data_IF_408449196345
#
_entry.id   IF_408449196345
#
_cell.length_a   1.000
_cell.length_b   1.000
_cell.length_c   1.000
_cell.angle_alpha   90.00
_cell.angle_beta   90.00
_cell.angle_gamma   90.00
#
_symmetry.space_group_name_H-M   'P 1'
#
loop_
_entity.id
_entity.type
_entity.pdbx_description
1 polymer ?
#
# COMPACT_ATOMS: atom_id res chain seq x y z
N UNK A 1 -51.65 0.42 43.40
CA UNK A 1 -50.58 -0.38 42.82
C UNK A 1 -50.25 -0.72 41.30
N UNK A 2 -49.33 -0.03 41.19
CA UNK A 2 -48.73 -0.35 39.32
C UNK A 2 -47.50 0.02 39.82
N UNK A 3 -46.79 -1.45 39.74
CA UNK A 3 -45.15 -1.42 39.71
C UNK A 3 -44.97 -1.28 38.05
N UNK A 4 -43.93 -0.71 37.56
CA UNK A 4 -43.23 -0.48 36.60
C UNK A 4 -41.62 -0.64 36.53
N UNK A 5 -41.37 -1.83 35.81
CA UNK A 5 -40.09 -2.51 35.84
C UNK A 5 -39.24 -1.54 34.87
N UNK A 6 -38.04 -1.44 35.56
CA UNK A 6 -36.79 -0.65 34.93
C UNK A 6 -36.35 -1.71 33.80
N UNK A 7 -36.24 -1.24 32.38
CA UNK A 7 -36.27 -1.76 31.14
C UNK A 7 -34.17 -1.46 31.12
N UNK A 8 -33.40 -2.36 31.71
CA UNK A 8 -32.02 -1.66 31.41
C UNK A 8 -31.84 -2.28 29.74
N UNK A 9 -31.43 -1.31 28.77
CA UNK A 9 -30.60 -1.62 27.70
C UNK A 9 -29.32 -1.54 27.91
N UNK A 10 -28.83 -2.50 27.86
CA UNK A 10 -27.62 -2.83 27.70
C UNK A 10 -27.18 -2.55 26.21
N UNK A 11 -26.22 -1.03 26.11
CA UNK A 11 -25.61 -1.19 24.93
C UNK A 11 -24.91 -2.52 24.28
N UNK A 12 -25.71 -2.96 23.24
CA UNK A 12 -24.73 -3.84 22.79
C UNK A 12 -24.16 -3.62 21.60
N UNK A 13 -22.82 -3.14 21.83
CA UNK A 13 -21.59 -2.70 20.61
C UNK A 13 -21.97 -3.73 19.54
N UNK A 14 -22.57 -4.15 18.91
CA UNK A 14 -22.20 -4.86 17.40
C UNK A 14 -22.39 -4.06 16.54
N UNK A 15 -20.61 -3.82 16.29
CA UNK A 15 -20.20 -2.83 14.81
C UNK A 15 -18.92 -4.33 14.57
N UNK A 16 -19.31 -5.01 13.66
CA UNK A 16 -18.01 -5.87 13.07
C UNK A 16 -17.46 -5.54 12.25
N UNK A 17 -16.70 -3.56 12.33
CA UNK A 17 -15.98 -3.19 11.29
C UNK A 17 -14.89 -3.58 11.47
N UNK A 18 -13.94 -4.15 10.54
CA UNK A 18 -12.50 -4.25 10.58
C UNK A 18 -12.38 -2.98 10.44
N UNK A 19 -10.99 -2.83 11.43
CA UNK A 19 -10.52 -1.64 11.06
C UNK A 19 -9.66 -1.62 9.85
N UNK A 20 -10.40 0.12 8.81
CA UNK A 20 -9.82 0.32 7.60
C UNK A 20 -8.71 0.95 7.54
N UNK A 21 -7.40 -0.02 6.92
CA UNK A 21 -5.84 0.03 7.08
C UNK A 21 -5.75 0.59 6.22
N UNK A 22 -4.37 1.19 6.45
CA UNK A 22 -3.67 2.65 5.87
C UNK A 22 -3.65 2.42 4.59
N UNK A 23 -2.82 1.57 3.63
CA UNK A 23 -2.91 1.00 2.40
C UNK A 23 -3.83 1.04 1.58
N UNK A 24 -5.13 0.10 2.49
CA UNK A 24 -6.17 0.30 2.06
C UNK A 24 -7.23 1.65 1.88
N UNK A 25 -7.03 2.76 2.44
CA UNK A 25 -7.62 3.95 2.06
C UNK A 25 -6.66 4.71 1.41
N UNK A 26 -4.98 4.09 1.03
CA UNK A 26 -4.42 4.87 0.21
C UNK A 26 -5.13 4.27 -1.19
N UNK A 27 -5.12 2.82 -1.13
CA UNK A 27 -5.41 2.15 -2.71
C UNK A 27 -7.16 2.62 -2.58
N UNK A 28 -7.52 2.91 -2.24
CA UNK A 28 -9.08 2.87 -2.57
C UNK A 28 -9.32 4.97 -2.97
N UNK A 29 -8.36 5.48 -2.52
CA UNK A 29 -8.68 7.06 -2.88
C UNK A 29 -7.53 7.46 -4.23
N UNK A 30 -6.94 6.22 -4.36
CA UNK A 30 -6.22 5.56 -6.32
C UNK A 30 -7.15 4.89 -7.04
N UNK A 31 -8.18 4.03 -6.65
CA UNK A 31 -8.89 3.50 -7.55
C UNK A 31 -10.51 4.29 -7.72
N UNK A 32 -10.44 5.02 -6.73
CA UNK A 32 -11.92 5.79 -6.54
C UNK A 32 -11.58 6.35 -8.30
N UNK A 33 -13.36 5.93 -9.32
CA UNK A 33 -13.61 6.63 -10.04
C UNK A 33 -13.76 8.41 -9.92
N UNK A 34 -13.85 9.12 -11.05
CA UNK A 34 -14.25 10.28 -10.70
C UNK A 34 -14.31 11.04 -12.12
N UNK A 35 -15.47 12.12 -11.99
CA UNK A 35 -15.70 13.38 -13.32
C UNK A 35 -14.43 13.77 -13.73
N UNK A 36 -13.81 14.35 -12.94
CA UNK A 36 -12.42 15.16 -12.98
C UNK A 36 -11.26 14.37 -13.75
N UNK A 37 -11.59 13.36 -13.77
CA UNK A 37 -10.30 12.44 -14.68
C UNK A 37 -9.90 13.00 -16.20
N UNK A 38 -11.10 13.14 -16.69
CA UNK A 38 -10.83 13.91 -17.87
C UNK A 38 -9.65 14.83 -17.91
N UNK A 39 -9.69 15.64 -17.38
CA UNK A 39 -8.92 17.24 -17.26
C UNK A 39 -7.34 16.76 -17.36
N UNK A 40 -7.22 15.64 -16.41
CA UNK A 40 -5.34 14.60 -16.91
C UNK A 40 -5.40 14.37 -18.42
N UNK A 41 -6.60 14.09 -19.02
CA UNK A 41 -6.31 13.26 -20.48
C UNK A 41 -5.31 13.87 -21.02
N UNK A 42 -5.35 15.22 -21.33
CA UNK A 42 -4.44 16.15 -22.18
C UNK A 42 -2.94 15.97 -21.93
N UNK A 43 -2.65 15.48 -20.37
CA UNK A 43 -1.50 15.08 -20.41
C UNK A 43 -0.95 13.41 -20.31
N UNK A 44 -2.02 12.63 -20.86
CA UNK A 44 -1.95 11.47 -20.90
C UNK A 44 -1.96 11.20 -22.37
N UNK A 45 -2.41 11.74 -23.12
CA UNK A 45 -2.54 11.58 -25.07
C UNK A 45 -1.55 10.54 -25.30
N UNK A 46 -0.06 11.43 -24.94
CA UNK A 46 0.63 11.31 -25.91
C UNK A 46 1.54 9.70 -25.52
N UNK A 47 1.08 8.97 -24.48
CA UNK A 47 1.32 8.02 -23.80
C UNK A 47 1.41 6.80 -25.43
N UNK A 48 2.83 5.88 -25.54
CA UNK A 48 3.35 5.45 -26.50
C UNK A 48 3.70 4.12 -25.91
N UNK A 49 2.22 3.05 -26.30
CA UNK A 49 2.88 1.34 -25.98
C UNK A 49 2.42 1.16 -26.55
N UNK A 50 2.16 -0.57 -27.19
CA UNK A 50 2.23 -1.38 -28.15
C UNK A 50 1.04 -1.94 -28.23
N UNK A 51 0.54 -1.77 -26.98
CA UNK A 51 -1.05 -2.58 -27.09
C UNK A 51 -1.49 -1.68 -25.18
N UNK A 52 -2.66 -2.06 -25.25
CA UNK A 52 -3.67 -1.48 -24.23
C UNK A 52 -3.66 0.26 -23.47
N UNK A 53 -3.66 0.64 -24.69
CA UNK A 53 -3.02 2.32 -24.67
C UNK A 53 -4.17 3.05 -24.08
N UNK A 54 -5.62 2.65 -23.97
CA UNK A 54 -6.42 3.32 -23.23
C UNK A 54 -6.37 2.86 -21.90
N UNK A 55 -6.16 1.50 -21.55
CA UNK A 55 -6.18 1.17 -20.00
C UNK A 55 -4.46 1.85 -19.44
N UNK A 56 -3.58 1.91 -19.77
CA UNK A 56 -2.14 2.68 -19.27
C UNK A 56 -2.65 4.13 -19.32
N UNK A 57 -3.64 5.21 -20.32
CA UNK A 57 -3.93 6.45 -20.28
C UNK A 57 -4.86 6.84 -18.91
N UNK A 58 -5.73 5.98 -18.47
CA UNK A 58 -6.66 5.53 -17.15
C UNK A 58 -5.33 5.56 -15.93
N UNK A 59 -4.89 4.39 -15.67
CA UNK A 59 -3.71 4.49 -15.06
C UNK A 59 -3.10 5.91 -14.78
N UNK A 60 -2.43 6.55 -15.68
CA UNK A 60 -2.23 8.27 -15.92
C UNK A 60 -2.92 8.78 -15.62
N UNK A 61 -4.16 9.06 -16.14
CA UNK A 61 -4.59 10.15 -15.37
C UNK A 61 -5.17 10.09 -13.60
N UNK A 62 -5.54 8.99 -13.33
CA UNK A 62 -5.47 8.18 -11.92
C UNK A 62 -3.88 8.98 -10.85
N UNK A 63 -3.05 8.52 -11.16
CA UNK A 63 -2.21 9.25 -11.05
C UNK A 63 -1.68 10.22 -10.65
N UNK A 64 -1.65 11.37 -11.96
CA UNK A 64 -1.44 12.38 -12.06
C UNK A 64 -2.87 13.12 -10.68
N UNK A 65 -4.07 12.82 -10.95
CA UNK A 65 -5.10 13.33 -9.93
C UNK A 65 -4.62 12.94 -8.59
N UNK A 66 -4.11 11.48 -8.25
CA UNK A 66 -3.52 11.66 -7.22
C UNK A 66 -2.39 12.45 -6.22
N UNK A 67 -1.38 12.69 -7.43
CA UNK A 67 -0.29 13.76 -7.08
C UNK A 67 -1.15 14.96 -7.00
N UNK A 68 -2.30 15.43 -7.39
CA UNK A 68 -2.54 17.18 -7.60
C UNK A 68 -3.43 16.75 -6.03
N UNK A 69 -4.50 15.85 -6.16
CA UNK A 69 -5.35 16.14 -4.92
C UNK A 69 -5.07 15.47 -3.57
N UNK A 70 -4.57 14.60 -3.69
CA UNK A 70 -4.61 13.43 -2.14
C UNK A 70 -3.95 14.47 -1.25
N UNK A 71 -4.38 13.93 0.11
CA UNK A 71 -4.04 14.71 1.10
C UNK A 71 -2.75 14.22 1.76
N UNK A 72 -2.27 13.21 1.15
CA UNK A 72 -1.35 12.36 1.95
C UNK A 72 -0.04 13.37 1.96
N UNK A 73 0.03 13.81 0.34
CA UNK A 73 1.12 14.94 0.56
C UNK A 73 1.43 15.97 1.15
N UNK A 74 0.26 16.77 1.96
CA UNK A 74 0.02 17.83 2.76
C UNK A 74 0.82 17.30 4.16
N UNK A 75 0.75 15.70 4.21
CA UNK A 75 1.37 15.62 5.76
C UNK A 75 2.84 16.40 5.86
N UNK A 76 3.20 17.10 6.59
CA UNK A 76 4.83 17.32 7.05
C UNK A 76 5.82 16.72 7.62
N UNK A 77 5.72 15.63 7.78
CA UNK A 77 6.87 14.50 8.47
C UNK A 77 6.00 13.40 8.43
N UNK A 78 5.92 12.48 6.96
CA UNK A 78 4.81 11.09 7.24
C UNK A 78 5.90 10.14 7.83
N UNK A 79 4.96 9.38 8.83
CA UNK A 79 5.91 8.41 8.97
C UNK A 79 6.47 6.90 7.90
N UNK A 80 5.79 7.16 6.80
CA UNK A 80 6.43 6.21 5.84
C UNK A 80 6.29 6.83 4.55
N UNK A 81 7.42 6.31 3.26
CA UNK A 81 6.97 6.90 2.22
C UNK A 81 5.48 6.92 1.25
N UNK A 82 4.39 7.75 0.98
CA UNK A 82 3.35 7.17 0.58
C UNK A 82 4.00 7.25 -0.89
N UNK A 83 5.10 7.62 -1.69
CA UNK A 83 5.31 7.54 -3.13
C UNK A 83 5.75 6.24 -3.50
N UNK A 84 6.36 5.33 -2.12
CA UNK A 84 6.35 3.73 -2.80
C UNK A 84 5.47 3.37 -2.70
N UNK A 85 4.07 3.27 -1.73
CA UNK A 85 2.79 2.42 -2.28
C UNK A 85 2.11 2.96 -3.91
N UNK A 86 2.63 4.15 -4.03
CA UNK A 86 2.04 4.63 -5.36
C UNK A 86 3.08 4.06 -7.06
N UNK A 87 4.07 4.06 -6.12
CA UNK A 87 4.71 3.18 -7.27
C UNK A 87 4.84 1.96 -7.64
N UNK A 88 4.25 1.02 -6.32
CA UNK A 88 3.66 -0.32 -6.19
C UNK A 88 2.39 -0.10 -6.97
N UNK A 89 1.50 0.59 -6.64
CA UNK A 89 0.45 0.35 -7.21
C UNK A 89 0.02 0.78 -8.61
N UNK A 90 1.07 1.22 -9.09
CA UNK A 90 1.45 1.45 -10.54
C UNK A 90 1.86 0.49 -11.30
N UNK A 91 2.59 -0.34 -10.96
CA UNK A 91 3.35 -1.39 -11.33
C UNK A 91 2.38 -2.73 -10.93
N UNK A 92 1.82 -2.53 -10.29
CA UNK A 92 0.61 -3.96 -10.01
C UNK A 92 -0.15 -3.89 -11.25
N UNK A 93 -0.79 -2.32 -11.35
CA UNK A 93 -1.87 -2.38 -12.49
C UNK A 93 -0.96 -2.71 -13.83
N UNK A 94 -0.12 -2.62 -14.24
CA UNK A 94 0.89 -2.59 -15.20
C UNK A 94 0.65 -4.04 -15.73
N UNK A 95 1.03 -4.50 -14.14
CA UNK A 95 1.50 -6.14 -14.78
C UNK A 95 0.17 -7.04 -14.82
N UNK A 96 -1.58 -6.29 -14.26
CA UNK A 96 -2.62 -6.86 -13.85
C UNK A 96 -2.64 -7.09 -15.58
N UNK A 97 -2.46 -5.79 -16.40
CA UNK A 97 -2.59 -5.55 -17.77
C UNK A 97 -1.65 -6.74 -18.68
N UNK A 98 -0.02 -6.23 -18.37
CA UNK A 98 0.26 -6.84 -19.35
C UNK A 98 0.99 -8.31 -19.00
N UNK A 99 0.68 -8.88 -17.75
CA UNK A 99 1.48 -9.93 -17.56
C UNK A 99 2.41 -9.93 -16.13
N UNK A 100 2.83 -10.98 -15.09
CA UNK A 100 3.41 -10.64 -14.32
C UNK A 100 5.35 -11.26 -14.92
N UNK A 101 5.41 -10.95 -15.40
CA UNK A 101 7.12 -11.11 -15.99
C UNK A 101 7.91 -9.55 -15.33
N UNK A 102 8.94 -9.84 -14.53
CA UNK A 102 9.45 -8.58 -14.10
C UNK A 102 10.46 -7.68 -14.78
N UNK A 103 10.34 -7.96 -15.78
CA UNK A 103 11.05 -6.91 -17.54
C UNK A 103 10.07 -7.45 -18.71
N UNK A 104 8.60 -7.52 -18.61
CA UNK A 104 7.70 -7.56 -19.44
C UNK A 104 8.37 -6.17 -19.82
N UNK A 105 8.48 -6.02 -21.46
CA UNK A 105 8.75 -5.01 -21.63
C UNK A 105 8.23 -3.56 -22.04
N UNK A 106 6.23 -4.46 -22.44
CA UNK A 106 5.60 -3.25 -22.39
C UNK A 106 5.23 -2.56 -20.68
N UNK A 107 5.67 -3.40 -19.63
CA UNK A 107 5.52 -2.72 -18.72
C UNK A 107 6.50 -1.76 -18.77
N UNK A 108 7.56 -1.69 -18.59
CA UNK A 108 8.55 -1.14 -18.66
C UNK A 108 8.66 0.02 -20.00
N UNK A 109 8.00 -0.31 -20.77
CA UNK A 109 7.63 1.20 -21.77
C UNK A 109 6.71 1.69 -20.95
N UNK A 110 5.43 1.19 -20.53
CA UNK A 110 4.39 1.93 -20.04
C UNK A 110 4.78 2.61 -18.84
N UNK A 111 5.67 1.96 -17.49
CA UNK A 111 6.05 3.13 -16.49
C UNK A 111 6.73 4.30 -16.93
N UNK A 112 8.07 3.46 -18.03
CA UNK A 112 8.63 4.73 -18.67
C UNK A 112 8.27 6.00 -19.47
N UNK A 113 6.56 5.57 -19.88
CA UNK A 113 5.89 7.03 -20.03
C UNK A 113 5.47 7.98 -18.89
N UNK A 114 5.04 6.96 -17.77
CA UNK A 114 4.56 7.67 -16.69
C UNK A 114 5.47 8.46 -16.66
N UNK A 115 7.15 8.21 -16.17
CA UNK A 115 7.81 8.87 -15.55
C UNK A 115 8.10 10.06 -16.35
N UNK A 116 8.23 10.23 -18.07
CA UNK A 116 8.21 11.36 -19.08
C UNK A 116 6.99 12.15 -18.73
N UNK A 117 6.28 11.57 -18.75
CA UNK A 117 4.78 12.82 -18.35
C UNK A 117 4.93 13.16 -16.50
N UNK A 118 5.72 12.70 -16.01
CA UNK A 118 5.60 13.32 -14.65
C UNK A 118 6.92 14.29 -15.15
N UNK A 119 8.06 13.96 -15.50
CA UNK A 119 8.81 14.62 -16.00
C UNK A 119 8.62 16.25 -16.64
N UNK A 120 7.33 16.43 -17.48
CA UNK A 120 7.16 17.12 -18.24
C UNK A 120 6.49 18.38 -17.48
N UNK A 121 5.51 17.32 -16.49
CA UNK A 121 4.28 18.06 -15.67
C UNK A 121 4.79 18.82 -14.75
N UNK A 122 6.14 18.29 -14.18
CA UNK A 122 6.82 19.46 -13.18
C UNK A 122 8.01 20.27 -13.74
N UNK A 123 8.22 20.30 -14.70
CA UNK A 123 9.10 20.86 -15.45
C UNK A 123 8.68 22.29 -16.19
N UNK A 124 7.25 21.85 -16.75
CA UNK A 124 6.80 23.12 -17.22
C UNK A 124 5.88 23.94 -16.46
N UNK A 125 6.41 25.20 -16.45
CA UNK A 125 6.42 26.73 -15.74
C UNK A 125 5.27 27.19 -15.27
N UNK A 126 4.28 26.21 -16.06
CA UNK A 126 2.44 26.63 -15.41
C UNK A 126 1.91 25.76 -14.66
N UNK A 127 2.60 24.59 -14.53
CA UNK A 127 2.14 23.42 -13.76
C UNK A 127 2.71 24.01 -12.16
N UNK A 128 1.70 23.25 -11.30
CA UNK A 128 1.95 23.77 -9.98
C UNK A 128 2.36 22.67 -9.08
N UNK A 129 3.23 23.27 -7.63
CA UNK A 129 3.83 22.80 -7.15
C UNK A 129 3.64 21.27 -6.64
N UNK A 130 2.55 20.97 -6.78
CA UNK A 130 1.92 19.33 -6.19
C UNK A 130 2.45 18.24 -7.39
N UNK A 131 2.94 18.46 -8.67
CA UNK A 131 3.59 17.26 -9.03
C UNK A 131 4.62 16.87 -8.08
N UNK A 132 5.48 17.93 -8.05
CA UNK A 132 7.20 17.11 -7.13
C UNK A 132 6.69 16.13 -5.82
N UNK A 133 5.05 16.36 -5.49
CA UNK A 133 5.57 15.30 -4.21
C UNK A 133 6.35 13.62 -4.50
N UNK A 134 6.14 13.10 -5.68
CA UNK A 134 6.72 12.00 -6.00
C UNK A 134 7.18 11.57 -6.96
N UNK A 135 7.96 11.26 -7.57
CA UNK A 135 8.70 10.74 -9.05
C UNK A 135 8.83 9.37 -9.13
N UNK A 136 7.98 8.72 -10.15
CA UNK A 136 7.75 7.73 -10.36
C UNK A 136 8.91 6.89 -10.47
N UNK A 137 9.58 5.47 -9.57
CA UNK A 137 10.79 5.13 -9.50
C UNK A 137 10.32 3.86 -9.88
N UNK A 138 11.28 3.30 -11.07
CA UNK A 138 11.22 2.09 -11.58
C UNK A 138 12.10 1.16 -10.99
N UNK A 139 13.03 1.69 -10.10
CA UNK A 139 14.13 0.78 -9.40
C UNK A 139 12.90 -0.08 -8.59
N UNK A 140 12.18 0.60 -7.51
CA UNK A 140 11.50 0.20 -6.34
C UNK A 140 11.13 -1.17 -6.89
N UNK A 141 10.71 -1.38 -8.21
CA UNK A 141 9.69 -2.24 -8.88
C UNK A 141 11.11 -3.58 -9.69
N UNK A 142 11.63 -2.99 -10.08
CA UNK A 142 12.78 -3.98 -11.09
C UNK A 142 13.56 -5.07 -10.18
N UNK A 143 12.26 -5.62 -9.04
CA UNK A 143 12.79 -6.98 -8.41
C UNK A 143 12.20 -8.06 -8.57
N UNK A 144 12.90 -9.20 -8.60
CA UNK A 144 12.09 -10.34 -9.13
C UNK A 144 10.87 -10.84 -7.84
N UNK A 145 10.77 -10.12 -6.71
CA UNK A 145 10.26 -10.73 -5.70
C UNK A 145 9.59 -9.11 -5.51
N UNK A 146 9.27 -7.93 -6.39
CA UNK A 146 8.63 -6.89 -6.34
C UNK A 146 7.44 -6.54 -5.39
N UNK A 147 6.52 -8.13 -5.52
CA UNK A 147 5.32 -8.53 -4.93
C UNK A 147 5.38 -8.64 -3.19
N UNK A 148 6.50 -9.53 -2.94
CA UNK A 148 6.94 -10.18 -1.68
C UNK A 148 7.14 -8.34 -1.66
N UNK A 149 7.97 -7.49 -1.92
CA UNK A 149 9.08 -6.39 -1.12
C UNK A 149 7.57 -5.13 -1.16
N UNK A 150 6.44 -5.20 -2.13
CA UNK A 150 5.16 -4.07 -1.74
C UNK A 150 4.43 -4.88 -0.79
N UNK A 151 3.65 -6.35 -0.77
CA UNK A 151 3.47 -7.04 0.67
C UNK A 151 4.25 -6.52 1.96
N UNK A 152 5.32 -6.30 1.88
CA UNK A 152 6.10 -6.30 3.02
C UNK A 152 5.98 -4.70 3.53
N UNK A 153 6.01 -3.64 2.49
CA UNK A 153 6.69 -2.55 2.30
C UNK A 153 4.55 -1.78 3.37
N UNK A 154 3.34 -2.91 2.60
CA UNK A 154 2.56 -2.44 3.47
C UNK A 154 2.16 -2.90 4.50
N UNK A 155 2.70 -3.84 4.72
CA UNK A 155 2.60 -4.39 6.38
C UNK A 155 3.61 -3.40 7.21
N UNK A 156 4.79 -3.27 6.83
CA UNK A 156 5.47 -2.03 7.43
C UNK A 156 4.17 -0.76 7.70
N UNK A 157 3.95 -0.64 6.82
CA UNK A 157 2.82 0.83 6.80
C UNK A 157 1.77 0.52 7.65
N UNK A 158 0.95 -0.25 7.90
CA UNK A 158 0.04 -1.11 8.48
C UNK A 158 0.18 -1.67 9.77
N UNK A 159 1.42 -1.89 10.29
CA UNK A 159 1.67 -2.34 11.40
C UNK A 159 1.31 -1.69 12.38
N UNK A 160 1.63 -0.46 13.03
CA UNK A 160 1.13 0.24 14.13
C UNK A 160 -0.73 -0.30 14.81
N UNK A 161 -1.27 -0.16 13.37
CA UNK A 161 -2.41 0.23 13.89
C UNK A 161 -2.65 -1.41 13.69
N UNK A 162 -2.25 -2.55 13.08
CA UNK A 162 -2.53 -4.01 13.74
C UNK A 162 -1.86 -4.20 14.52
N UNK A 163 -1.17 -3.93 15.00
CA UNK A 163 -0.49 -4.18 16.45
C UNK A 163 -1.26 -3.69 18.03
N UNK A 164 -1.72 -2.29 17.74
CA UNK A 164 -2.62 -1.76 18.50
C UNK A 164 -3.86 -2.20 18.93
N UNK A 165 -4.48 -2.87 17.44
CA UNK A 165 -5.64 -3.78 17.37
C UNK A 165 -5.55 -5.11 17.78
N UNK A 166 -4.57 -5.74 17.70
CA UNK A 166 -4.18 -7.03 17.96
C UNK A 166 -3.71 -7.30 19.50
N UNK A 167 -3.79 -5.62 20.25
CA UNK A 167 -3.03 -5.66 21.63
C UNK A 167 -4.09 -5.44 22.65
N UNK A 168 -5.52 -4.81 21.74
CA UNK A 168 -6.11 -4.28 22.90
C UNK A 168 -8.13 -4.71 22.07
N UNK A 169 -7.75 -5.40 21.39
CA UNK A 169 -9.43 -5.60 20.73
C UNK A 169 -9.53 -7.15 19.93
N UNK A 170 -8.52 -7.71 20.05
CA UNK A 170 -8.48 -8.91 19.12
C UNK A 170 -8.96 -10.62 19.49
N UNK A 171 -10.28 -10.08 20.64
CA UNK A 171 -10.83 -11.54 20.88
C UNK A 171 -10.99 -13.12 20.29
N UNK A 172 -11.24 -12.47 18.52
CA UNK A 172 -11.04 -13.15 18.00
C UNK A 172 -10.09 -13.93 17.08
N UNK A 173 -9.02 -13.58 17.59
CA UNK A 173 -7.42 -13.68 17.27
C UNK A 173 -7.45 -13.17 15.58
N UNK A 174 -7.56 -12.09 14.87
CA UNK A 174 -7.76 -12.01 13.42
C UNK A 174 -6.46 -10.91 13.48
N UNK A 175 -6.37 -9.89 13.81
CA UNK A 175 -5.36 -9.41 14.10
C UNK A 175 -3.69 -10.22 14.26
N UNK A 176 -4.05 -10.47 15.45
CA UNK A 176 -3.00 -11.91 15.59
C UNK A 176 -2.73 -12.49 14.50
N UNK A 177 -3.35 -13.34 13.46
CA UNK A 177 -3.73 -14.42 12.40
C UNK A 177 -3.07 -13.27 11.63
N UNK A 178 -3.41 -12.10 11.40
CA UNK A 178 -2.81 -11.22 10.31
C UNK A 178 -1.16 -10.97 10.19
N UNK A 179 -0.89 -10.40 11.78
CA UNK A 179 0.48 -10.62 11.96
C UNK A 179 1.25 -11.96 11.80
N UNK A 180 0.83 -12.83 12.60
CA UNK A 180 1.11 -14.35 12.33
C UNK A 180 1.83 -14.42 10.99
N UNK A 181 0.78 -14.41 9.89
CA UNK A 181 1.21 -14.97 8.58
C UNK A 181 2.03 -14.03 7.45
N UNK A 182 2.71 -12.93 8.40
CA UNK A 182 3.93 -12.51 8.03
C UNK A 182 5.00 -12.62 7.94
N UNK A 183 5.01 -14.07 8.83
CA UNK A 183 6.48 -14.87 9.38
C UNK A 183 7.47 -15.49 8.00
N UNK A 184 6.91 -16.11 7.25
CA UNK A 184 7.19 -16.50 5.77
C UNK A 184 7.90 -15.20 4.80
N UNK A 185 7.21 -14.06 5.59
CA UNK A 185 7.64 -12.83 4.70
C UNK A 185 9.19 -12.59 5.03
N UNK A 186 9.10 -12.26 6.76
CA UNK A 186 10.31 -11.83 6.89
C UNK A 186 11.35 -13.16 6.79
N UNK A 187 10.86 -14.52 6.78
CA UNK A 187 12.37 -15.71 6.39
C UNK A 187 12.65 -15.18 5.04
N UNK A 188 11.65 -15.21 3.93
CA UNK A 188 12.50 -15.12 2.72
C UNK A 188 13.33 -13.50 2.72
N UNK A 189 12.73 -12.16 3.28
CA UNK A 189 14.05 -11.47 3.47
C UNK A 189 15.13 -11.49 4.40
N UNK A 190 15.25 -12.38 5.35
CA UNK A 190 16.31 -12.33 5.88
C UNK A 190 17.45 -13.64 5.07
N UNK A 191 16.53 -14.72 4.54
CA UNK A 191 17.65 -15.51 3.79
C UNK A 191 18.13 -14.85 2.15
N UNK A 192 17.19 -13.75 1.71
CA UNK A 192 17.57 -12.99 0.12
C UNK A 192 18.46 -11.94 0.99
N UNK A 193 18.71 -11.18 2.06
CA UNK A 193 19.43 -10.23 2.45
C UNK A 193 20.95 -11.13 3.16
N UNK A 194 20.80 -12.06 3.82
CA UNK A 194 21.79 -13.21 4.15
C UNK A 194 22.72 -13.61 3.08
N UNK A 195 22.18 -13.83 1.53
CA UNK A 195 22.42 -14.81 0.35
C UNK A 195 23.55 -13.41 -0.21
N UNK A 196 22.81 -12.23 -0.57
CA UNK A 196 23.04 -11.01 -1.01
C UNK A 196 22.92 -9.60 -0.50
N UNK A 197 23.43 -9.48 -0.19
CA UNK A 197 23.59 -7.89 0.84
C UNK A 197 23.30 -6.82 -0.14
N UNK A 198 23.43 -7.16 -1.67
CA UNK A 198 23.40 -5.82 -1.96
C UNK A 198 21.49 -6.10 -2.86
N UNK A 199 21.11 -6.99 -2.53
CA UNK A 199 19.19 -7.57 -3.04
C UNK A 199 18.82 -7.24 -1.63
N UNK A 200 19.55 -7.07 -0.72
CA UNK A 200 18.17 -6.79 0.85
C UNK A 200 17.85 -5.45 0.26
N UNK A 201 16.55 -5.68 0.55
CA UNK A 201 15.21 -4.82 0.93
C UNK A 201 15.83 -3.92 1.80
N UNK A 202 16.11 -2.67 1.66
CA UNK A 202 16.55 -1.70 2.84
C UNK A 202 15.66 -0.69 3.79
N UNK A 203 14.38 -1.86 3.82
CA UNK A 203 13.47 -0.86 4.62
C UNK A 203 13.51 -2.80 5.41
N UNK A 204 13.96 -3.60 5.29
CA UNK A 204 13.97 -4.74 6.29
C UNK A 204 14.45 -4.64 7.45
N UNK A 205 15.81 -4.15 7.49
CA UNK A 205 16.86 -3.88 8.68
C UNK A 205 16.06 -2.76 9.29
N UNK A 206 14.90 -1.44 8.95
CA UNK A 206 14.69 -0.55 10.01
C UNK A 206 13.25 -1.46 10.04
N UNK A 207 12.94 -2.19 9.51
CA UNK A 207 11.07 -3.14 10.36
C UNK A 207 11.29 -4.10 11.04
N UNK A 208 13.12 -4.38 11.49
CA UNK A 208 13.19 -5.65 12.52
C UNK A 208 13.05 -5.98 13.61
N UNK A 209 12.12 -5.05 14.08
CA UNK A 209 11.10 -5.11 14.97
C UNK A 209 9.67 -5.27 14.84
N UNK A 210 9.08 -5.16 13.98
CA UNK A 210 8.07 -5.64 13.48
C UNK A 210 7.52 -7.42 12.36
N UNK A 211 9.08 -8.03 13.13
CA UNK A 211 9.25 -9.33 12.97
C UNK A 211 7.89 -9.83 13.50
N UNK A 212 6.76 -10.79 12.79
CA UNK A 212 5.45 -11.44 14.08
C UNK A 212 6.83 -12.23 15.04
N UNK A 213 8.10 -12.70 14.70
CA UNK A 213 8.43 -13.65 15.51
C UNK A 213 8.82 -12.80 17.06
N UNK A 214 9.25 -11.64 17.16
CA UNK A 214 9.13 -11.05 17.90
C UNK A 214 8.34 -10.19 19.02
N UNK A 215 7.05 -9.99 18.19
CA UNK A 215 6.13 -8.93 18.26
C UNK A 215 4.50 -9.74 18.37
N UNK A 216 4.50 -11.33 18.17
CA UNK A 216 3.52 -12.03 18.63
C UNK A 216 3.21 -12.44 19.92
N UNK A 217 3.99 -12.33 21.09
CA UNK A 217 3.80 -12.64 22.40
C UNK A 217 3.63 -11.44 22.67
N UNK A 218 3.44 -9.88 22.92
CA UNK A 218 3.11 -9.08 22.98
C UNK A 218 1.27 -8.63 22.70
N UNK A 219 0.73 -9.49 22.13
CA UNK A 219 -0.59 -9.29 21.42
C UNK A 219 -1.77 -10.52 22.76
N UNK A 220 -2.59 -9.83 22.67
CA UNK A 220 -3.84 -10.55 23.34
C UNK A 220 -3.84 -11.57 23.29
N UNK A 221 -3.76 -12.48 22.04
CA UNK A 221 -4.21 -13.93 21.58
C UNK A 221 -2.77 -14.63 21.34
N UNK A 222 -1.50 -14.09 22.22
CA UNK A 222 -0.90 -14.81 21.98
C UNK A 222 -0.99 -16.31 22.97
N UNK A 223 -1.48 -16.26 24.31
CA UNK A 223 -1.70 -17.72 25.02
C UNK A 223 -2.91 -18.67 24.61
N UNK A 224 -3.66 -18.06 24.01
CA UNK A 224 -5.16 -18.02 23.37
C UNK A 224 -4.65 -19.28 22.20
N UNK A 225 -3.53 -18.97 21.74
CA UNK A 225 -3.24 -19.93 20.02
C UNK A 225 -2.01 -20.63 21.02
N UNK A 226 -1.37 -20.39 21.81
CA UNK A 226 -0.58 -21.53 22.15
C UNK A 226 -1.16 -22.57 22.64
N UNK A 227 -2.02 -22.29 23.43
CA UNK A 227 -2.82 -23.44 24.18
C UNK A 227 -3.65 -24.74 23.60
N UNK A 228 -3.78 -23.73 21.96
CA UNK A 228 -4.43 -25.24 21.19
C UNK A 228 -3.59 -25.53 20.08
N UNK A 229 -2.65 -25.68 20.49
CA UNK A 229 -1.29 -26.33 19.20
C UNK A 229 -0.56 -27.41 20.70
#
# INVERSE_FOLDING_TARGET
>A
MATAIPRGGSGEFFGDSSVELHTEKFYAELNTESTDLSRYSIHCKDIYVNNNKEKVKNICEKFLRHLEKSIVWKVKKPEYHFCMLLNYWIYDKLTDIYGDENTSEDVNIAFGNLQSIWEYTVNSSRNKIYYKNCKPEFNVVKHNDWKKRKEFYEYYVDYDLLSMMGKNFDDKCEYYKKIKAKKLLYKHFENECLSNASNCFELYEKCSDYNPDKVLSTLQCHNKIIEEI
#
